data_IF_988896628428
#
_entry.id   IF_988896628428
#
_cell.length_a   1.000
_cell.length_b   1.000
_cell.length_c   1.000
_cell.angle_alpha   90.00
_cell.angle_beta   90.00
_cell.angle_gamma   90.00
#
_symmetry.space_group_name_H-M   'P 1'
#
loop_
_entity.id
_entity.type
_entity.pdbx_description
1 polymer ?
#
# COMPACT_ATOMS: atom_id res chain seq x y z
N UNK A 1 8.46 -5.44 -27.53
CA UNK A 1 9.73 -5.50 -27.13
C UNK A 1 9.37 -6.10 -25.76
N UNK A 2 10.43 -7.68 -25.36
CA UNK A 2 9.92 -8.41 -24.42
C UNK A 2 10.92 -7.90 -23.66
N UNK A 3 10.07 -7.33 -22.27
CA UNK A 3 10.55 -6.56 -21.28
C UNK A 3 11.81 -8.07 -20.40
N UNK A 4 13.08 -7.93 -20.06
CA UNK A 4 13.75 -8.67 -19.88
C UNK A 4 13.25 -9.16 -18.01
N UNK A 5 13.29 -10.36 -17.80
CA UNK A 5 13.22 -10.84 -16.82
C UNK A 5 13.68 -10.38 -15.90
N UNK A 6 14.94 -10.24 -15.58
CA UNK A 6 15.58 -9.47 -14.78
C UNK A 6 15.19 -7.74 -14.04
N UNK A 7 14.58 -7.25 -15.45
CA UNK A 7 13.71 -5.84 -14.98
C UNK A 7 12.60 -6.17 -14.72
N UNK A 8 11.67 -7.08 -15.14
CA UNK A 8 9.96 -7.28 -14.30
C UNK A 8 10.87 -7.42 -12.54
N UNK A 9 11.64 -8.48 -12.20
CA UNK A 9 11.74 -8.61 -10.84
C UNK A 9 12.27 -7.31 -10.36
N UNK A 10 13.32 -6.84 -10.87
CA UNK A 10 13.98 -5.35 -10.00
C UNK A 10 12.65 -4.78 -9.97
N UNK A 11 11.63 -4.40 -10.83
CA UNK A 11 10.35 -3.07 -10.76
C UNK A 11 9.05 -4.35 -9.48
N UNK A 12 9.20 -5.47 -9.31
CA UNK A 12 8.43 -6.08 -8.46
C UNK A 12 8.99 -5.88 -7.48
N UNK A 13 10.43 -5.87 -7.12
CA UNK A 13 11.06 -5.78 -5.73
C UNK A 13 10.19 -4.45 -5.48
N UNK A 14 11.32 -3.42 -6.14
CA UNK A 14 10.89 -2.05 -6.45
C UNK A 14 9.65 -1.47 -5.77
N UNK A 15 8.23 -2.16 -6.21
CA UNK A 15 7.23 -2.21 -5.84
C UNK A 15 6.80 -2.21 -4.52
N UNK A 16 7.05 -3.70 -4.10
CA UNK A 16 7.04 -4.48 -2.70
C UNK A 16 7.95 -3.29 -1.38
N UNK A 17 9.07 -3.05 -2.15
CA UNK A 17 9.39 -2.14 -1.19
C UNK A 17 8.65 -0.39 -1.01
N UNK A 18 8.31 0.29 -2.10
CA UNK A 18 7.03 1.26 -2.30
C UNK A 18 5.76 0.90 -1.24
N UNK A 19 5.07 -0.01 -1.53
CA UNK A 19 4.15 -0.88 -1.04
C UNK A 19 3.99 -0.30 0.11
N UNK A 20 5.36 -1.39 0.63
CA UNK A 20 5.58 -1.40 2.42
C UNK A 20 6.03 0.03 3.18
N UNK A 21 6.89 0.93 2.28
CA UNK A 21 6.71 2.25 3.03
C UNK A 21 5.09 3.07 3.08
N UNK A 22 4.43 3.10 1.66
CA UNK A 22 3.71 3.79 1.68
C UNK A 22 2.46 3.06 2.68
N UNK A 23 2.66 1.57 3.02
CA UNK A 23 1.89 1.35 4.29
C UNK A 23 2.17 1.52 6.02
N UNK A 24 4.02 1.65 6.15
CA UNK A 24 4.46 1.95 7.09
C UNK A 24 4.19 3.94 7.12
N UNK A 25 3.76 4.58 6.61
CA UNK A 25 3.49 5.96 6.17
C UNK A 25 1.44 6.30 6.32
N UNK A 26 0.78 4.99 6.06
CA UNK A 26 -0.35 5.02 6.80
C UNK A 26 -0.67 4.68 7.65
N UNK A 27 0.23 4.07 8.54
CA UNK A 27 0.11 3.98 9.74
C UNK A 27 0.70 5.13 10.94
N UNK A 28 1.43 6.07 10.09
CA UNK A 28 1.94 7.17 11.13
C UNK A 28 0.75 8.26 10.84
N UNK A 29 0.57 8.13 9.74
CA UNK A 29 -0.37 9.11 9.15
C UNK A 29 -2.03 8.98 10.52
N UNK A 30 -2.24 7.75 10.19
CA UNK A 30 -3.51 7.16 11.00
C UNK A 30 -2.85 7.73 12.66
N UNK A 31 -1.95 7.73 13.22
CA UNK A 31 -1.50 8.01 14.59
C UNK A 31 -1.41 9.29 14.62
N UNK A 32 -1.15 10.25 13.40
CA UNK A 32 -1.29 11.34 14.07
C UNK A 32 -2.67 12.21 13.66
N UNK A 33 -3.88 11.61 12.56
CA UNK A 33 -4.62 12.08 12.37
C UNK A 33 -5.59 11.96 13.79
N UNK A 34 -5.67 10.69 14.54
CA UNK A 34 -5.77 9.55 15.76
C UNK A 34 -5.17 10.66 17.01
N UNK A 35 -4.24 11.45 16.78
CA UNK A 35 -3.07 12.21 18.24
C UNK A 35 -2.96 10.93 19.02
N UNK A 36 -2.48 10.08 18.36
CA UNK A 36 -2.25 9.28 19.01
C UNK A 36 -3.48 8.32 20.65
N UNK A 37 -4.21 8.58 20.22
CA UNK A 37 -5.55 8.33 21.08
C UNK A 37 -6.00 6.59 21.49
N UNK A 38 -5.22 5.90 22.10
CA UNK A 38 -5.38 4.76 22.10
C UNK A 38 -6.43 4.47 22.88
N UNK A 39 -6.72 5.48 23.81
CA UNK A 39 -7.51 5.31 25.00
C UNK A 39 -8.71 6.08 24.70
N UNK A 40 -9.02 7.31 24.13
CA UNK A 40 -9.94 7.81 24.03
C UNK A 40 -10.93 7.81 22.70
N UNK A 41 -12.55 8.06 22.41
CA UNK A 41 -13.04 7.39 21.70
C UNK A 41 -12.79 8.47 20.66
N UNK A 42 -12.59 8.03 19.05
CA UNK A 42 -12.08 8.49 18.05
C UNK A 42 -13.62 9.57 17.42
N UNK A 43 -13.37 10.34 16.85
CA UNK A 43 -14.75 10.97 16.06
C UNK A 43 -14.67 10.35 14.82
N UNK A 44 -16.21 10.41 14.37
CA UNK A 44 -16.20 9.78 13.42
C UNK A 44 -15.56 10.33 12.37
N UNK A 45 -15.32 11.38 11.77
CA UNK A 45 -14.52 12.43 11.08
C UNK A 45 -12.58 11.41 11.19
N UNK A 46 -12.19 11.58 11.89
CA UNK A 46 -11.26 10.46 12.05
C UNK A 46 -11.25 9.21 11.42
N UNK A 47 -11.61 8.34 11.94
CA UNK A 47 -11.93 7.17 11.40
C UNK A 47 -12.79 7.27 9.73
N UNK A 48 -13.70 8.35 9.45
CA UNK A 48 -14.26 8.01 8.22
C UNK A 48 -12.36 8.59 7.27
N UNK A 49 -11.34 9.61 7.85
CA UNK A 49 -10.22 10.35 6.85
C UNK A 49 -9.35 9.07 6.31
N UNK A 50 -8.64 7.96 8.43
CA UNK A 50 -8.01 7.47 7.75
C UNK A 50 -8.70 5.87 6.93
N UNK A 51 -9.78 5.83 6.97
CA UNK A 51 -10.92 4.76 6.23
C UNK A 51 -10.60 4.45 4.53
N UNK A 52 -10.87 6.38 4.28
CA UNK A 52 -10.48 6.86 3.08
C UNK A 52 -9.54 6.57 2.23
N UNK A 53 -8.24 7.06 3.26
CA UNK A 53 -6.69 6.75 2.74
C UNK A 53 -6.67 5.56 2.49
N UNK A 54 -6.46 4.78 3.23
CA UNK A 54 -6.65 3.04 3.44
C UNK A 54 -7.10 2.88 1.85
N UNK A 55 -8.59 3.08 1.58
CA UNK A 55 -9.47 2.71 0.62
C UNK A 55 -8.50 3.24 -0.73
N UNK A 56 -7.92 4.38 -0.75
CA UNK A 56 -7.23 5.20 -1.71
C UNK A 56 -5.83 4.55 -2.33
N UNK A 57 -5.16 4.44 -1.39
CA UNK A 57 -3.84 3.09 -1.02
C UNK A 57 -4.40 1.93 -1.78
N UNK A 58 -4.85 1.09 -1.31
CA UNK A 58 -5.41 0.02 -2.11
C UNK A 58 -5.90 0.23 -3.12
N UNK A 59 -6.84 0.83 -3.34
CA UNK A 59 -6.86 1.22 -5.20
C UNK A 59 -5.67 1.84 -6.43
N UNK A 60 -4.66 1.91 -5.73
CA UNK A 60 -3.47 2.81 -6.46
C UNK A 60 -2.99 1.31 -6.20
N UNK A 61 -2.29 0.31 -5.04
CA UNK A 61 -1.97 -0.52 -5.18
C UNK A 61 -2.37 -1.78 -6.03
N UNK A 62 -4.04 -2.03 -6.64
CA UNK A 62 -4.54 -2.51 -7.46
C UNK A 62 -4.22 -2.49 -8.77
N UNK A 63 -4.32 -1.02 -8.39
CA UNK A 63 -4.72 -0.79 -9.82
C UNK A 63 -2.75 -0.77 -10.80
N UNK A 64 -1.78 -0.69 -9.91
CA UNK A 64 -0.83 -0.70 -10.26
C UNK A 64 -0.04 -2.25 -10.33
N UNK A 65 -0.85 -2.98 -9.49
CA UNK A 65 -0.85 -4.45 -9.61
C UNK A 65 -1.25 -5.35 -11.15
N UNK A 66 -2.24 -4.40 -11.30
CA UNK A 66 -3.60 -4.73 -12.70
C UNK A 66 -2.15 -4.77 -13.60
N UNK A 67 -1.38 -3.71 -14.08
CA UNK A 67 -0.41 -3.63 -14.83
C UNK A 67 0.95 -4.15 -14.74
N UNK A 68 1.02 -5.04 -13.76
CA UNK A 68 2.13 -6.07 -13.46
C UNK A 68 1.37 -7.52 -13.05
N UNK A 69 1.06 -8.41 -14.57
CA UNK A 69 0.45 -9.34 -14.41
C UNK A 69 1.00 -10.74 -13.76
N UNK A 70 2.64 -10.59 -14.69
CA UNK A 70 3.69 -11.41 -14.23
C UNK A 70 4.29 -11.41 -12.77
N UNK A 71 3.89 -10.32 -12.27
CA UNK A 71 4.63 -9.88 -10.44
C UNK A 71 4.07 -11.14 -9.85
N UNK A 72 4.91 -12.34 -10.24
CA UNK A 72 4.49 -13.62 -9.25
C UNK A 72 4.65 -13.50 -7.96
N UNK A 73 3.66 -12.74 -7.42
CA UNK A 73 3.59 -12.95 -6.05
C UNK A 73 2.79 -14.35 -5.16
N UNK A 74 3.06 -14.93 -6.16
CA UNK A 74 3.43 -16.81 -5.50
C UNK A 74 3.18 -17.57 -6.31
N UNK A 75 3.65 -17.61 -7.32
CA UNK A 75 4.10 -19.07 -7.96
C UNK A 75 4.56 -19.81 -7.45
N UNK A 76 4.25 -20.94 -6.38
CA UNK A 76 4.58 -22.01 -6.08
C UNK A 76 5.53 -22.52 -7.27
N UNK A 77 6.68 -23.14 -6.71
CA UNK A 77 7.56 -23.59 -7.39
C UNK A 77 7.20 -25.15 -7.65
#
# INVERSE_FOLDING_TARGET
MAISQDRLERMDRAFKVIFLIAFLLQIALAAWVTNDSATAPLTGAQVATVGLITVMLLVIAAAVYSQFPESRLGKPK
#
